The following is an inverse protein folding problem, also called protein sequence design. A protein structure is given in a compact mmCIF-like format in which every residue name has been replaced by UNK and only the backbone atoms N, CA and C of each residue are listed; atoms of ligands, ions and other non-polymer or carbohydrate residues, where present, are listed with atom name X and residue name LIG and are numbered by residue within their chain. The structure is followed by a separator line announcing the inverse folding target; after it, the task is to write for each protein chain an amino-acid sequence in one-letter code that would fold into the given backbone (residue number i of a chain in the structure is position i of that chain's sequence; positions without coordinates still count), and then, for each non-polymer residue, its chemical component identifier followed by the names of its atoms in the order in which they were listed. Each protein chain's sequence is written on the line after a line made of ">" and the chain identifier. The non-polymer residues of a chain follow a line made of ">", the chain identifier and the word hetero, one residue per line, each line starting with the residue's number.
data_IF_975266183199
#
_entry.id   IF_975266183199
#
_cell.length_a   1.000
_cell.length_b   1.000
_cell.length_c   1.000
_cell.angle_alpha   90.00
_cell.angle_beta   90.00
_cell.angle_gamma   90.00
#
_symmetry.space_group_name_H-M   'P 1'
#
loop_
_entity.id
_entity.type
_entity.pdbx_description
1 polymer ?
#
# COMPACT_ATOMS: atom_id res chain seq x y z
N UNK A 1 25.57 36.85 -8.94
CA UNK A 1 26.19 36.10 -8.29
C UNK A 1 26.47 36.62 -6.66
N UNK A 2 25.49 36.23 -5.84
CA UNK A 2 25.81 36.70 -4.71
C UNK A 2 25.78 35.48 -3.23
N UNK A 3 26.16 35.96 -2.31
CA UNK A 3 27.11 34.60 -1.26
C UNK A 3 27.22 33.63 -0.51
N UNK A 4 26.69 32.33 -1.63
CA UNK A 4 26.71 31.37 -1.83
C UNK A 4 27.88 30.72 -0.67
N UNK A 5 28.80 31.20 -0.51
CA UNK A 5 30.31 31.10 0.37
C UNK A 5 29.41 31.05 2.27
N UNK A 6 28.99 31.78 2.47
CA UNK A 6 28.75 32.49 3.78
C UNK A 6 28.12 31.39 4.30
N UNK A 7 26.76 31.31 3.92
CA UNK A 7 25.62 30.44 4.18
C UNK A 7 26.20 28.80 4.28
N UNK A 8 27.44 28.54 3.64
CA UNK A 8 27.75 27.20 3.64
C UNK A 8 28.45 26.66 4.96
N UNK A 9 29.77 28.16 5.13
CA UNK A 9 30.57 27.87 6.16
C UNK A 9 29.60 28.15 7.79
N UNK A 10 28.43 28.45 7.53
CA UNK A 10 27.34 29.00 8.65
C UNK A 10 27.10 27.38 8.80
N UNK A 11 26.43 27.14 8.16
CA UNK A 11 26.14 25.43 8.10
C UNK A 11 26.76 24.04 8.45
N UNK A 12 28.34 24.51 8.17
CA UNK A 12 29.20 23.61 8.98
C UNK A 12 29.39 23.95 9.86
N UNK A 13 29.79 25.44 10.68
CA UNK A 13 30.05 25.47 12.21
C UNK A 13 28.18 25.17 12.66
N UNK A 14 27.29 25.21 12.54
CA UNK A 14 25.98 24.86 13.04
C UNK A 14 26.02 22.71 13.75
N UNK A 15 26.66 22.08 12.17
CA UNK A 15 26.67 21.12 11.74
C UNK A 15 28.05 20.51 12.95
N UNK A 16 28.84 20.92 13.02
CA UNK A 16 29.91 21.34 14.07
C UNK A 16 29.61 21.08 15.63
N UNK A 17 28.97 22.03 15.52
CA UNK A 17 28.47 22.31 16.96
C UNK A 17 27.36 21.28 17.33
N UNK A 18 26.44 20.68 16.25
CA UNK A 18 25.68 19.51 16.36
C UNK A 18 26.50 18.21 17.18
N UNK A 19 27.71 18.03 16.38
CA UNK A 19 28.69 16.52 16.73
C UNK A 19 29.21 16.93 17.85
N UNK A 20 29.45 18.19 18.39
CA UNK A 20 30.08 18.63 19.76
C UNK A 20 28.70 17.98 20.85
N UNK A 21 27.84 17.76 20.61
CA UNK A 21 26.60 18.07 21.46
C UNK A 21 25.98 19.32 22.06
N UNK A 22 26.51 20.41 21.26
CA UNK A 22 26.34 21.67 21.54
C UNK A 22 24.29 21.74 21.48
N UNK A 23 23.95 22.32 22.63
CA UNK A 23 22.44 21.99 22.82
C UNK A 23 21.84 23.34 21.81
N UNK A 24 22.89 24.41 21.33
CA UNK A 24 22.08 25.81 21.14
C UNK A 24 22.46 25.56 19.83
N UNK A 25 23.57 24.69 19.24
CA UNK A 25 23.87 24.45 17.84
C UNK A 25 22.36 23.39 17.04
N UNK A 26 21.92 22.73 17.90
CA UNK A 26 21.07 22.06 17.26
C UNK A 26 19.46 22.74 17.55
N UNK A 27 19.35 23.44 18.35
CA UNK A 27 18.55 24.47 18.80
C UNK A 27 18.15 25.64 17.22
N UNK A 28 19.78 26.13 17.21
CA UNK A 28 19.67 27.09 15.97
C UNK A 28 19.53 26.16 14.31
N UNK A 29 19.87 25.02 14.60
CA UNK A 29 19.44 24.19 13.27
C UNK A 29 17.82 23.99 13.04
N UNK A 30 17.02 22.97 14.34
CA UNK A 30 16.73 23.12 14.47
C UNK A 30 15.14 24.42 13.55
N UNK A 31 15.32 25.10 14.76
CA UNK A 31 14.41 26.77 14.36
C UNK A 31 14.69 27.70 13.32
N UNK A 32 16.21 27.13 12.50
CA UNK A 32 16.35 27.86 11.11
C UNK A 32 15.54 26.85 9.85
N UNK A 33 15.40 25.35 10.23
CA UNK A 33 14.88 24.28 9.05
C UNK A 33 13.95 23.89 9.02
N UNK A 34 13.37 23.61 10.52
CA UNK A 34 12.01 22.78 10.83
C UNK A 34 11.12 23.56 10.20
N UNK A 35 10.57 25.11 10.05
CA UNK A 35 9.68 25.24 9.25
C UNK A 35 9.31 24.93 7.68
N UNK A 36 10.69 25.29 6.98
CA UNK A 36 10.91 25.05 5.45
C UNK A 36 10.84 23.47 5.22
N UNK A 37 11.09 22.27 6.47
CA UNK A 37 11.07 20.99 6.33
C UNK A 37 9.71 20.73 6.37
N UNK A 38 8.78 20.69 7.23
CA UNK A 38 7.01 20.86 7.40
C UNK A 38 6.98 21.05 5.93
N UNK A 39 7.08 22.59 6.14
CA UNK A 39 6.76 23.41 4.34
C UNK A 39 6.61 22.18 3.06
N UNK A 40 7.63 21.37 3.14
CA UNK A 40 8.58 20.60 1.86
C UNK A 40 7.88 19.17 2.30
N UNK A 41 7.45 19.12 3.51
CA UNK A 41 6.60 17.58 3.54
C UNK A 41 5.49 17.65 3.50
N UNK A 42 4.66 18.62 3.88
CA UNK A 42 3.14 19.08 3.46
C UNK A 42 3.02 18.93 1.97
N UNK A 43 3.54 19.33 1.16
CA UNK A 43 3.43 19.41 -0.06
C UNK A 43 3.38 18.58 -0.79
N UNK A 44 4.84 17.28 -0.54
CA UNK A 44 5.07 16.33 -0.74
C UNK A 44 4.23 15.18 -0.45
N UNK A 45 3.22 15.21 0.90
CA UNK A 45 2.71 14.33 1.52
C UNK A 45 0.92 14.50 0.38
N UNK A 46 0.64 14.95 -0.80
CA UNK A 46 -0.52 15.22 -1.67
C UNK A 46 -2.02 15.24 -0.53
N UNK A 47 -2.02 16.01 0.21
CA UNK A 47 -3.17 16.58 1.06
C UNK A 47 -3.06 15.79 2.28
N UNK A 48 -1.82 15.06 2.69
CA UNK A 48 -1.71 15.00 4.22
C UNK A 48 -2.33 16.12 5.32
N UNK A 49 -2.69 16.06 6.38
CA UNK A 49 -2.98 16.95 7.35
C UNK A 49 -1.30 17.92 7.68
N UNK A 50 -1.45 18.97 8.54
CA UNK A 50 -0.37 20.10 9.03
C UNK A 50 0.14 18.91 10.16
N UNK A 51 -0.68 18.26 11.06
CA UNK A 51 0.00 17.36 12.01
C UNK A 51 0.94 16.18 10.98
N UNK A 52 0.45 15.34 10.47
CA UNK A 52 1.35 14.50 9.68
C UNK A 52 2.55 14.86 9.61
N UNK A 53 2.67 15.93 8.27
CA UNK A 53 3.99 16.56 8.27
C UNK A 53 4.84 16.65 9.20
N UNK A 54 4.17 17.53 10.56
CA UNK A 54 4.87 17.34 11.89
C UNK A 54 5.37 16.27 12.06
N UNK A 55 4.56 15.04 12.42
CA UNK A 55 5.05 13.55 12.55
C UNK A 55 6.30 13.27 11.82
N UNK A 56 6.44 13.82 10.28
CA UNK A 56 7.64 13.35 9.49
C UNK A 56 8.42 13.69 10.02
N UNK A 57 8.32 15.38 10.41
CA UNK A 57 9.60 16.14 10.22
C UNK A 57 10.36 15.57 11.72
N UNK A 58 9.42 15.53 12.58
CA UNK A 58 9.83 15.23 14.01
C UNK A 58 10.50 13.24 14.07
N UNK A 59 10.10 12.43 12.86
CA UNK A 59 11.00 11.30 12.90
C UNK A 59 12.24 11.49 12.09
N UNK A 60 12.03 12.69 11.18
CA UNK A 60 13.77 12.86 10.80
C UNK A 60 14.72 13.46 11.68
N UNK A 61 13.94 14.46 12.84
CA UNK A 61 14.67 14.98 13.69
C UNK A 61 15.36 13.83 14.82
N UNK A 62 14.84 13.25 15.47
CA UNK A 62 15.11 12.01 16.16
C UNK A 62 15.92 11.04 15.37
N UNK A 63 15.57 11.15 13.85
CA UNK A 63 16.59 9.97 13.33
C UNK A 63 18.29 10.67 13.45
N UNK A 64 18.65 12.64 12.95
CA UNK A 64 19.41 13.26 12.88
C UNK A 64 20.28 13.24 14.61
N UNK A 65 19.16 13.11 15.36
CA UNK A 65 19.47 13.23 16.96
C UNK A 65 20.68 11.53 17.56
N UNK A 66 19.26 10.80 17.53
CA UNK A 66 20.14 9.71 16.98
C UNK A 66 21.20 9.06 16.58
N UNK A 67 21.16 9.52 15.57
CA UNK A 67 22.67 9.09 14.76
C UNK A 67 23.34 10.41 14.00
N UNK A 68 23.54 11.50 14.54
CA UNK A 68 24.00 12.39 14.67
C UNK A 68 25.27 12.30 13.80
N UNK A 69 26.37 11.70 14.31
CA UNK A 69 27.88 11.27 13.53
C UNK A 69 27.67 10.37 12.56
N UNK A 70 26.64 9.87 11.99
CA UNK A 70 26.34 8.84 11.33
C UNK A 70 26.11 10.06 9.57
N UNK A 71 24.60 10.96 10.44
CA UNK A 71 24.11 11.64 9.44
C UNK A 71 24.41 12.51 8.91
N UNK A 72 25.49 13.73 9.87
CA UNK A 72 26.10 14.50 9.50
C UNK A 72 28.06 14.19 8.78
N UNK A 73 27.71 13.10 9.16
CA UNK A 73 29.24 12.29 8.35
C UNK A 73 28.72 12.63 7.05
N UNK A 74 27.55 11.93 6.83
CA UNK A 74 27.55 11.71 4.95
C UNK A 74 26.77 13.16 4.29
N UNK A 75 26.76 14.09 4.94
CA UNK A 75 26.59 15.21 4.55
C UNK A 75 27.70 15.86 3.67
N UNK A 76 27.32 16.05 2.55
CA UNK A 76 28.22 16.70 1.35
C UNK A 76 27.61 17.66 0.84
N UNK A 77 28.54 19.25 1.41
CA UNK A 77 27.83 20.47 1.00
C UNK A 77 28.03 20.38 -0.53
N UNK A 78 28.97 19.79 -1.25
CA UNK A 78 29.00 20.09 -2.95
C UNK A 78 27.85 19.42 -3.43
N UNK A 79 27.37 18.40 -2.74
CA UNK A 79 26.22 17.69 -3.59
C UNK A 79 24.78 18.91 -2.87
N UNK A 80 25.30 19.73 -2.33
CA UNK A 80 23.69 20.57 -2.03
C UNK A 80 23.78 21.26 -0.74
N UNK A 81 22.75 22.30 -0.38
CA UNK A 81 23.00 22.86 1.48
C UNK A 81 21.96 22.03 2.33
N UNK A 82 22.16 22.23 3.75
CA UNK A 82 21.72 21.69 4.88
C UNK A 82 20.49 21.46 4.32
N UNK A 83 19.58 22.36 3.77
CA UNK A 83 17.92 21.99 3.88
C UNK A 83 17.75 20.78 2.42
N UNK A 84 18.68 20.50 1.33
CA UNK A 84 18.43 19.94 0.78
C UNK A 84 18.66 18.37 1.14
N UNK A 85 19.49 18.22 1.96
CA UNK A 85 19.69 17.09 2.79
C UNK A 85 18.49 16.88 3.75
N UNK A 86 18.16 17.74 4.85
CA UNK A 86 16.84 17.28 5.37
C UNK A 86 15.90 16.97 4.29
N UNK A 87 15.53 17.59 3.21
CA UNK A 87 14.53 16.76 2.62
C UNK A 87 14.53 15.60 1.65
N UNK A 88 16.22 14.74 1.27
CA UNK A 88 15.84 13.49 1.03
C UNK A 88 15.74 12.86 2.36
N UNK A 89 16.53 12.98 3.43
CA UNK A 89 15.81 12.38 4.80
C UNK A 89 14.28 11.92 4.80
N UNK A 90 13.74 13.40 4.78
CA UNK A 90 12.12 13.16 4.78
C UNK A 90 11.66 12.55 3.18
N UNK A 91 11.81 12.43 2.29
CA UNK A 91 11.69 11.75 1.30
C UNK A 91 11.52 10.25 1.89
N UNK A 92 12.82 9.84 2.33
CA UNK A 92 12.97 8.55 2.45
C UNK A 92 12.35 8.45 3.49
N UNK A 93 11.52 8.92 4.45
CA UNK A 93 10.59 8.52 5.54
C UNK A 93 9.14 8.34 4.54
N UNK A 94 8.57 9.51 4.45
CA UNK A 94 7.23 9.36 3.48
C UNK A 94 7.68 7.98 2.56
N UNK A 95 8.66 7.88 1.82
CA UNK A 95 8.44 6.84 1.11
C UNK A 95 7.99 5.26 1.75
N UNK A 96 8.89 5.16 3.37
CA UNK A 96 9.02 4.00 4.04
C UNK A 96 7.44 4.36 4.83
N UNK A 97 7.11 5.20 5.19
CA UNK A 97 5.64 5.23 5.34
C UNK A 97 4.59 4.57 4.40
N UNK A 98 4.67 5.22 3.25
CA UNK A 98 3.86 4.89 2.40
C UNK A 98 3.89 3.16 1.59
N UNK A 99 5.07 2.86 1.52
CA UNK A 99 5.66 1.27 1.62
C UNK A 99 4.70 0.65 2.90
N UNK A 100 4.72 0.93 3.90
CA UNK A 100 4.20 0.67 5.04
C UNK A 100 2.64 0.00 5.11
N UNK A 101 2.20 1.35 4.73
CA UNK A 101 0.95 1.64 4.21
C UNK A 101 0.35 0.58 3.40
N UNK A 102 0.64 0.49 2.17
CA UNK A 102 0.42 -0.32 0.66
C UNK A 102 0.28 -1.56 1.55
N UNK A 103 1.65 -2.06 2.21
CA UNK A 103 1.83 -3.36 2.73
C UNK A 103 0.76 -4.24 3.96
N UNK A 104 0.21 -3.23 3.99
CA UNK A 104 -0.92 -3.02 5.37
C UNK A 104 -2.07 -3.46 5.01
N UNK A 105 -2.51 -2.48 4.11
CA UNK A 105 -3.54 -2.80 2.56
C UNK A 105 -3.76 -3.68 2.23
N UNK A 106 -2.47 -3.94 1.54
CA UNK A 106 -2.86 -5.30 0.98
C UNK A 106 -2.80 -6.37 1.85
N UNK A 107 -2.23 -6.56 3.14
CA UNK A 107 -2.94 -7.53 3.90
C UNK A 107 -4.15 -7.55 4.33
N UNK A 108 -4.27 -6.27 4.59
CA UNK A 108 -5.99 -6.13 5.29
C UNK A 108 -6.97 -6.80 4.21
N UNK A 109 -7.14 -6.50 3.37
CA UNK A 109 -7.56 -7.22 1.61
C UNK A 109 -7.79 -8.39 1.48
N UNK A 110 -5.97 -9.13 1.83
CA UNK A 110 -5.93 -10.61 1.74
C UNK A 110 -6.56 -10.98 2.80
N UNK A 111 -6.72 -10.72 4.10
CA UNK A 111 -7.49 -10.88 5.15
C UNK A 111 -8.99 -10.99 5.03
N UNK A 112 -9.43 -10.24 4.68
CA UNK A 112 -10.89 -10.15 4.40
C UNK A 112 -11.40 -10.64 3.12
N UNK A 113 -10.21 -10.78 1.70
CA UNK A 113 -10.63 -12.14 0.83
C UNK A 113 -10.82 -13.54 1.40
N UNK A 114 -9.86 -13.81 2.53
CA UNK A 114 -9.72 -15.07 3.00
C UNK A 114 -10.93 -15.43 3.95
N UNK A 115 -11.21 -14.17 4.67
CA UNK A 115 -12.95 -14.41 5.59
C UNK A 115 -13.93 -14.45 4.67
N UNK A 116 -13.97 -14.24 3.44
CA UNK A 116 -15.14 -14.11 2.54
C UNK A 116 -15.12 -16.02 1.96
N UNK A 117 -14.21 -16.61 1.98
CA UNK A 117 -13.99 -17.54 1.12
C UNK A 117 -14.21 -18.71 2.50
N UNK A 118 -14.30 -18.12 3.63
CA UNK A 118 -14.91 -19.21 4.75
C UNK A 118 -15.96 -19.72 4.91
N UNK A 119 -16.75 -18.80 4.35
CA UNK A 119 -18.16 -19.37 3.78
C UNK A 119 -17.99 -20.44 2.84
N UNK A 120 -16.58 -21.06 2.79
CA UNK A 120 -17.18 -22.19 1.84
C UNK A 120 -18.00 -23.39 1.96
N UNK A 121 -18.66 -24.08 3.50
CA UNK A 121 -19.54 -24.54 3.17
C UNK A 121 -21.40 -24.34 3.37
N UNK A 122 -20.93 -22.98 3.63
CA UNK A 122 -22.24 -22.19 3.21
C UNK A 122 -22.97 -22.07 1.75
N UNK A 123 -21.63 -21.70 0.61
CA UNK A 123 -21.97 -21.73 -0.47
C UNK A 123 -22.00 -23.02 -1.03
N UNK A 124 -21.42 -24.12 -0.29
CA UNK A 124 -21.52 -25.40 -0.85
C UNK A 124 -22.26 -26.06 -0.35
N UNK A 125 -23.49 -25.60 0.20
CA UNK A 125 -24.95 -26.11 0.87
C UNK A 125 -25.59 -25.48 -0.23
N UNK A 126 -25.74 -24.19 -0.74
CA UNK A 126 -26.63 -23.57 -1.68
C UNK A 126 -26.40 -23.62 -2.70
N UNK A 127 -25.37 -24.21 -3.20
CA UNK A 127 -25.00 -25.24 -4.27
C UNK A 127 -25.69 -26.43 -4.47
N UNK A 128 -25.55 -27.46 -3.55
CA UNK A 128 -26.26 -28.61 -3.28
C UNK A 128 -27.65 -28.26 -3.33
N UNK A 129 -28.64 -27.30 -2.79
CA UNK A 129 -29.57 -27.29 -2.81
C UNK A 129 -29.90 -26.66 -4.53
N UNK A 130 -29.35 -25.83 -4.81
CA UNK A 130 -29.59 -25.53 -6.45
C UNK A 130 -29.34 -26.71 -7.32
N UNK A 131 -28.58 -27.36 -7.16
CA UNK A 131 -28.63 -28.51 -7.85
C UNK A 131 -29.35 -29.77 -7.46
N UNK A 132 -30.37 -29.70 -6.21
CA UNK A 132 -30.91 -30.99 -6.25
C UNK A 132 -32.39 -30.02 -7.07
N UNK A 133 -32.38 -29.01 -7.43
CA UNK A 133 -33.83 -28.02 -8.53
C UNK A 133 -33.72 -28.60 -9.56
N UNK A 134 -32.39 -29.05 -9.94
CA UNK A 134 -31.84 -29.15 -11.26
C UNK A 134 -32.88 -30.59 -12.22
N UNK A 135 -33.03 -31.05 -12.85
CA UNK A 135 -33.86 -32.14 -13.73
C UNK A 135 -32.34 -32.94 -13.82
N UNK A 136 -32.11 -34.18 -14.21
CA UNK A 136 -30.76 -35.42 -13.81
C UNK A 136 -30.43 -34.69 -15.26
N UNK A 137 -30.53 -34.09 -16.35
CA UNK A 137 -29.57 -33.97 -17.65
C UNK A 137 -29.35 -32.41 -17.05
N UNK A 138 -29.50 -31.49 -16.51
CA UNK A 138 -28.77 -30.44 -16.29
C UNK A 138 -27.90 -30.88 -14.98
N UNK A 139 -28.46 -31.19 -14.22
CA UNK A 139 -27.50 -31.47 -12.31
C UNK A 139 -26.05 -32.61 -13.48
N UNK A 140 -26.00 -33.67 -14.22
CA UNK A 140 -25.34 -33.92 -14.81
C UNK A 140 -24.66 -33.27 -15.90
N UNK A 141 -25.08 -32.02 -16.51
CA UNK A 141 -24.26 -30.66 -17.12
C UNK A 141 -23.42 -29.90 -16.75
N UNK A 142 -24.22 -29.38 -15.13
CA UNK A 142 -23.49 -28.57 -14.29
C UNK A 142 -21.87 -29.20 -13.22
N UNK A 143 -22.26 -30.67 -13.15
CA UNK A 143 -21.24 -31.38 -12.86
C UNK A 143 -20.25 -31.69 -13.38
N UNK A 144 -20.38 -32.04 -15.08
CA UNK A 144 -19.30 -32.47 -16.05
C UNK A 144 -18.87 -31.38 -16.50
N UNK A 145 -19.13 -30.13 -16.55
CA UNK A 145 -19.25 -29.31 -18.09
C UNK A 145 -18.96 -27.69 -17.06
N UNK A 146 -19.47 -26.95 -15.99
CA UNK A 146 -19.32 -26.37 -15.27
C UNK A 146 -18.87 -26.16 -13.63
N UNK A 147 -18.81 -27.29 -12.92
CA UNK A 147 -18.07 -27.75 -11.94
C UNK A 147 -16.92 -28.41 -11.94
N UNK A 148 -16.35 -28.87 -13.15
CA UNK A 148 -15.25 -29.40 -13.94
C UNK A 148 -14.58 -28.78 -13.55
N UNK A 149 -13.23 -28.37 -12.34
CA UNK A 149 -12.35 -27.85 -12.01
C UNK A 149 -11.33 -28.52 -13.59
N UNK A 150 -10.93 -27.51 -14.29
CA UNK A 150 -10.15 -28.13 -15.98
C UNK A 150 -8.89 -29.10 -15.50
N UNK A 151 -9.03 -29.89 -15.18
CA UNK A 151 -8.00 -31.13 -15.33
C UNK A 151 -7.91 -31.43 -16.87
N UNK A 152 -6.91 -31.30 -17.56
CA UNK A 152 -6.30 -31.24 -19.19
C UNK A 152 -7.55 -32.26 -19.24
N UNK A 153 -7.90 -32.08 -20.51
CA UNK A 153 -7.73 -33.32 -21.76
C UNK A 153 -8.56 -34.25 -21.85
N UNK A 154 -9.99 -34.34 -21.87
CA UNK A 154 -11.01 -34.97 -21.79
C UNK A 154 -12.72 -34.63 -22.84
N UNK A 155 -12.83 -33.72 -23.44
CA UNK A 155 -13.93 -32.85 -24.35
C UNK A 155 -14.85 -33.81 -24.48
N UNK A 156 -15.81 -34.45 -23.40
CA UNK A 156 -17.02 -35.24 -23.85
C UNK A 156 -18.05 -34.46 -25.22
N UNK A 157 -18.26 -35.46 -26.06
CA UNK A 157 -18.52 -34.61 -27.54
C UNK A 157 -20.00 -34.40 -26.89
N UNK A 158 -20.16 -33.94 -26.75
CA UNK A 158 -21.71 -33.03 -26.61
C UNK A 158 -21.63 -31.40 -28.01
N UNK A 159 -22.71 -32.01 -28.65
CA UNK A 159 -22.66 -30.73 -29.85
C UNK A 159 -22.82 -29.91 -29.57
N UNK A 160 -22.40 -28.83 -29.66
CA UNK A 160 -22.22 -27.34 -29.27
C UNK A 160 -23.19 -26.46 -28.96
N UNK A 161 -24.53 -26.74 -30.14
CA UNK A 161 -25.70 -25.97 -30.15
C UNK A 161 -26.54 -26.42 -28.76
N UNK A 162 -26.41 -27.42 -28.43
CA UNK A 162 -27.21 -28.07 -27.32
C UNK A 162 -26.30 -27.76 -25.99
N UNK A 163 -25.22 -27.41 -25.99
CA UNK A 163 -24.10 -27.06 -24.84
C UNK A 163 -24.77 -25.04 -24.58
N UNK A 164 -25.00 -24.55 -25.76
CA UNK A 164 -25.24 -23.42 -25.32
C UNK A 164 -26.82 -23.27 -24.81
N UNK A 165 -27.94 -23.94 -25.24
CA UNK A 165 -29.19 -23.74 -24.60
C UNK A 165 -29.12 -24.03 -23.66
N UNK A 166 -28.50 -25.48 -22.93
CA UNK A 166 -28.59 -26.16 -21.34
C UNK A 166 -27.75 -25.16 -20.44
N UNK A 167 -26.76 -24.16 -21.10
CA UNK A 167 -25.79 -23.61 -20.22
C UNK A 167 -26.90 -22.01 -20.00
N UNK A 168 -27.67 -21.93 -20.89
CA UNK A 168 -28.30 -20.48 -20.91
C UNK A 168 -29.34 -21.40 -19.79
N UNK A 169 -30.12 -22.05 -20.14
CA UNK A 169 -31.12 -22.40 -19.09
C UNK A 169 -30.77 -23.31 -17.62
N UNK A 170 -29.53 -23.63 -17.48
CA UNK A 170 -28.77 -23.67 -16.07
C UNK A 170 -28.35 -22.04 -15.45
N UNK A 171 -27.90 -21.45 -16.18
CA UNK A 171 -27.46 -19.92 -15.42
C UNK A 171 -29.05 -18.95 -15.57
N UNK A 172 -29.88 -19.34 -16.16
CA UNK A 172 -31.23 -19.09 -15.82
C UNK A 172 -31.61 -19.27 -14.32
N UNK A 173 -31.99 -20.66 -14.62
CA UNK A 173 -32.45 -20.86 -13.39
C UNK A 173 -31.55 -20.63 -11.98
N UNK A 174 -30.47 -20.84 -12.28
CA UNK A 174 -28.95 -20.24 -10.91
C UNK A 174 -29.64 -19.11 -11.01
N UNK A 175 -29.69 -17.64 -11.52
CA UNK A 175 -30.06 -16.09 -11.32
C UNK A 175 -31.40 -16.44 -10.62
N UNK A 176 -32.42 -16.81 -10.76
CA UNK A 176 -33.57 -17.02 -10.30
C UNK A 176 -33.82 -17.71 -9.19
N UNK A 177 -32.79 -18.69 -8.93
CA UNK A 177 -32.72 -19.24 -6.97
C UNK A 177 -31.47 -18.09 -6.53
N UNK A 178 -30.76 -17.70 -7.09
CA UNK A 178 -29.42 -16.69 -6.30
C UNK A 178 -30.80 -15.54 -6.01
N UNK A 179 -31.53 -14.87 -6.65
CA UNK A 179 -32.70 -14.03 -6.37
C UNK A 179 -34.07 -14.25 -5.20
N UNK A 180 -34.21 -15.63 -5.04
CA UNK A 180 -35.20 -16.18 -4.25
C UNK A 180 -35.12 -16.54 -3.32
N UNK A 181 -33.29 -16.76 -2.80
CA UNK A 181 -32.85 -17.00 -1.92
C UNK A 181 -31.62 -16.40 -0.85
N UNK A 182 -31.94 -14.67 -1.31
CA UNK A 182 -31.33 -13.73 -1.16
C UNK A 182 -32.84 -12.99 -0.01
#
# INVERSE_FOLDING_TARGET
>A
MGPVSDSRAEEARLLEGCLRGENDAWKAVFKNYHPKLVAYIAVMSQGGSGEQAEEVAAAVWCALWCGASTHFGRYDPRAGGLLKYFKSLARGEIWRRRRSERSRRFRECKAARSESTRDEVGRGLVLQEFLATLTPREREFCMSILMSVSEFGGRAEVSTCNEWKLRSRVMKKFRTYMLQNN
#
